data_IF_098694264928
#
_entry.id   IF_098694264928
#
_cell.length_a   1.000
_cell.length_b   1.000
_cell.length_c   1.000
_cell.angle_alpha   90.00
_cell.angle_beta   90.00
_cell.angle_gamma   90.00
#
_symmetry.space_group_name_H-M   'P 1'
#
loop_
_entity.id
_entity.type
_entity.pdbx_description
1 polymer ?
#
# COMPACT_ATOMS: atom_id res chain seq x y z
N UNK A 1 10.23 13.94 -3.83
CA UNK A 1 9.81 12.22 -3.69
C UNK A 1 10.94 11.33 -2.74
N UNK A 2 10.25 11.04 -1.98
CA UNK A 2 10.86 9.74 -1.55
C UNK A 2 10.76 8.62 -2.05
N UNK A 3 11.62 7.33 -1.74
CA UNK A 3 11.98 6.12 -2.56
C UNK A 3 11.95 5.17 -1.50
N UNK A 4 11.71 3.92 -1.61
CA UNK A 4 12.35 3.02 -0.41
C UNK A 4 11.81 2.91 0.83
N UNK A 5 10.36 3.54 1.03
CA UNK A 5 9.56 3.68 2.35
C UNK A 5 9.51 2.27 2.75
N UNK A 6 9.38 2.56 4.50
CA UNK A 6 9.45 1.40 4.63
C UNK A 6 8.01 1.13 5.58
N UNK A 7 7.64 -0.28 4.88
CA UNK A 7 6.09 -0.19 5.12
C UNK A 7 6.19 -1.45 6.35
N UNK A 8 7.09 -1.85 7.44
CA UNK A 8 6.96 -2.78 8.25
C UNK A 8 8.03 -1.97 9.29
N UNK A 9 6.96 -2.50 10.62
CA UNK A 9 7.60 -1.95 11.83
C UNK A 9 8.70 -3.13 12.06
N UNK A 10 9.24 -2.78 13.58
CA UNK A 10 10.14 -3.39 14.47
C UNK A 10 9.36 -5.04 14.62
N UNK A 11 7.87 -5.22 14.79
CA UNK A 11 6.98 -6.25 15.29
C UNK A 11 7.72 -6.84 16.67
N UNK A 12 8.13 -6.15 17.33
CA UNK A 12 8.71 -6.52 18.38
C UNK A 12 7.41 -6.88 19.38
N UNK A 13 7.86 -7.97 20.41
CA UNK A 13 6.45 -8.55 21.40
C UNK A 13 6.04 -7.98 22.06
N UNK A 14 6.27 -6.76 22.49
CA UNK A 14 5.32 -5.18 22.97
C UNK A 14 5.40 -4.41 22.35
N UNK A 15 5.16 -4.25 20.77
CA UNK A 15 4.00 -3.87 19.93
C UNK A 15 2.74 -4.18 19.75
N UNK A 16 1.82 -3.14 19.85
CA UNK A 16 0.60 -3.89 19.55
C UNK A 16 0.22 -2.96 18.25
N UNK A 17 0.47 -2.16 17.59
CA UNK A 17 0.10 -1.85 16.49
C UNK A 17 0.99 -0.87 15.51
N UNK A 18 1.39 -0.80 14.53
CA UNK A 18 1.99 -0.18 13.28
C UNK A 18 1.57 1.30 13.20
N UNK A 19 1.67 2.12 13.83
CA UNK A 19 0.98 3.43 13.61
C UNK A 19 2.31 3.82 11.88
N UNK A 20 1.44 4.81 11.35
CA UNK A 20 2.63 5.49 10.10
C UNK A 20 2.58 6.95 10.02
N UNK A 21 3.48 7.75 10.95
CA UNK A 21 3.97 8.61 11.84
C UNK A 21 4.30 9.60 10.27
N UNK A 22 5.90 9.00 9.83
CA UNK A 22 6.24 9.33 9.18
C UNK A 22 5.23 9.74 7.38
N UNK A 23 4.20 8.24 7.22
CA UNK A 23 3.42 8.52 6.25
C UNK A 23 2.33 10.07 5.95
N UNK A 24 1.68 10.05 7.51
CA UNK A 24 0.98 10.78 7.88
C UNK A 24 1.33 12.51 7.75
N UNK A 25 2.45 12.45 8.19
CA UNK A 25 3.16 13.71 7.98
C UNK A 25 3.68 13.90 6.02
N UNK A 26 4.06 13.39 5.75
CA UNK A 26 4.71 13.90 4.64
C UNK A 26 3.21 13.68 3.25
N UNK A 27 2.29 12.68 3.55
CA UNK A 27 1.21 12.44 2.26
C UNK A 27 0.57 14.13 2.31
N UNK A 28 0.75 14.23 0.72
CA UNK A 28 0.30 15.48 0.42
C UNK A 28 1.37 16.79 0.40
N UNK A 29 2.72 16.39 0.66
CA UNK A 29 3.69 17.11 0.26
C UNK A 29 4.65 16.24 -0.90
N UNK A 30 4.85 15.11 -0.51
CA UNK A 30 5.65 14.76 -1.48
C UNK A 30 5.06 13.10 -1.56
N UNK A 31 5.67 12.54 -2.94
CA UNK A 31 4.92 11.28 -3.01
C UNK A 31 6.35 10.21 -2.74
N UNK A 32 5.24 9.33 -2.49
CA UNK A 32 5.98 8.39 -1.18
C UNK A 32 5.70 6.93 -2.18
N UNK A 33 7.26 6.16 -2.58
CA UNK A 33 7.19 4.87 -2.92
C UNK A 33 7.72 4.00 -1.78
N UNK A 34 7.04 2.90 -2.21
CA UNK A 34 7.54 1.45 -1.07
C UNK A 34 8.86 1.07 -1.68
N UNK A 35 8.94 -0.05 -0.91
CA UNK A 35 10.10 -1.44 -1.43
C UNK A 35 9.81 -1.83 -2.69
N UNK A 36 10.57 -2.56 -3.47
CA UNK A 36 10.47 -3.06 -4.73
C UNK A 36 9.50 -4.01 -4.23
N UNK A 37 8.57 -4.57 -4.63
CA UNK A 37 7.45 -5.58 -4.45
C UNK A 37 7.67 -7.03 -4.67
N UNK A 38 8.71 -7.19 -5.63
CA UNK A 38 9.08 -7.93 -6.16
C UNK A 38 10.64 -8.50 -5.80
N UNK A 39 10.79 -7.91 -4.05
CA UNK A 39 11.86 -8.67 -3.83
C UNK A 39 10.89 -8.79 -2.25
N UNK A 40 11.43 -9.90 -1.92
CA UNK A 40 10.28 -11.00 -1.12
C UNK A 40 9.03 -11.31 -1.66
N UNK A 41 8.05 -11.87 -0.69
CA UNK A 41 6.91 -12.36 -0.77
C UNK A 41 5.84 -11.30 -1.44
N UNK A 42 5.37 -11.92 -2.37
CA UNK A 42 4.04 -10.78 -2.72
C UNK A 42 2.75 -11.27 -1.79
N UNK A 43 2.32 -10.57 -1.16
CA UNK A 43 1.11 -10.77 0.08
C UNK A 43 0.20 -9.41 -0.23
N UNK A 44 -0.92 -9.87 -0.54
CA UNK A 44 -2.31 -9.37 -0.48
C UNK A 44 -2.07 -7.33 0.53
N UNK A 45 -1.97 -7.85 1.82
CA UNK A 45 -2.00 -7.19 2.37
C UNK A 45 -0.94 -6.60 2.77
N UNK A 46 0.58 -6.81 1.81
CA UNK A 46 1.37 -5.53 1.65
C UNK A 46 0.72 -4.06 0.59
N UNK A 47 0.08 -4.73 -0.26
CA UNK A 47 -0.84 -3.15 -1.02
C UNK A 47 -1.51 -3.10 -0.26
N UNK A 48 -2.49 -3.56 1.01
CA UNK A 48 -3.38 -2.93 1.49
C UNK A 48 -3.10 -1.97 2.78
N UNK A 49 -1.52 -2.33 3.03
CA UNK A 49 -0.74 -1.63 3.52
C UNK A 49 -0.11 -0.56 2.85
N UNK A 50 0.15 -0.52 1.81
CA UNK A 50 0.39 0.87 0.67
C UNK A 50 -0.30 1.54 0.36
N UNK A 51 -1.82 1.55 0.38
CA UNK A 51 -3.28 1.80 0.48
C UNK A 51 -3.19 2.88 1.79
N UNK A 52 -3.50 1.89 2.92
CA UNK A 52 -2.99 2.48 4.07
C UNK A 52 -2.37 3.72 4.46
N UNK A 53 -0.82 3.67 4.08
CA UNK A 53 0.07 4.69 4.18
C UNK A 53 -0.16 5.65 2.95
N UNK A 54 -0.53 5.59 2.31
CA UNK A 54 -1.15 6.33 1.20
C UNK A 54 0.61 6.05 -0.27
N UNK A 55 1.54 5.22 -0.40
CA UNK A 55 2.58 5.24 -0.91
C UNK A 55 2.67 4.08 -2.12
N UNK A 56 2.94 4.76 -3.01
CA UNK A 56 3.03 4.12 -3.86
C UNK A 56 3.30 2.79 -4.11
N UNK A 57 3.40 1.79 -5.16
CA UNK A 57 3.99 0.72 -5.41
C UNK A 57 5.66 0.49 -6.12
N UNK A 58 6.33 -0.05 -6.08
CA UNK A 58 7.62 0.04 -6.39
C UNK A 58 7.90 -1.02 -7.28
N UNK A 59 8.75 -0.95 -8.27
CA UNK A 59 9.66 -2.62 -8.86
C UNK A 59 11.27 -2.00 -9.51
N UNK A 60 11.56 -3.05 -9.47
CA UNK A 60 12.61 -3.49 -10.18
C UNK A 60 12.81 -4.06 -11.14
N UNK A 61 13.12 -4.13 -12.84
CA UNK A 61 12.68 -4.40 -13.71
C UNK A 61 14.02 -4.98 -14.27
N UNK A 62 14.17 -6.02 -15.07
CA UNK A 62 15.27 -6.28 -16.23
C UNK A 62 14.75 -6.96 -17.63
N UNK A 63 15.14 -6.34 -18.85
CA UNK A 63 14.48 -7.03 -20.17
C UNK A 63 15.31 -8.52 -20.35
N UNK A 64 16.25 -9.12 -19.82
CA UNK A 64 16.44 -9.88 -19.86
C UNK A 64 16.36 -10.94 -18.91
N UNK A 65 15.99 -12.57 -18.99
CA UNK A 65 15.96 -13.34 -18.04
C UNK A 65 17.08 -13.22 -16.72
N UNK A 66 17.03 -13.94 -15.75
CA UNK A 66 17.74 -13.82 -14.49
C UNK A 66 19.37 -14.85 -14.74
N UNK A 67 18.33 -15.90 -15.65
CA UNK A 67 19.93 -16.86 -16.57
C UNK A 67 20.70 -15.86 -17.17
N UNK A 68 20.33 -15.10 -18.03
CA UNK A 68 21.38 -14.02 -18.13
C UNK A 68 22.27 -13.22 -18.04
N UNK A 69 21.90 -13.04 -16.14
CA UNK A 69 22.45 -12.08 -15.64
C UNK A 69 23.41 -12.76 -14.85
N UNK A 70 23.61 -13.94 -14.67
CA UNK A 70 24.72 -15.05 -14.03
C UNK A 70 25.77 -14.56 -14.64
N UNK A 71 26.90 -14.41 -13.37
CA UNK A 71 27.83 -14.03 -13.70
C UNK A 71 28.18 -12.54 -14.59
N UNK A 72 27.20 -11.62 -14.08
CA UNK A 72 27.33 -10.47 -14.62
C UNK A 72 27.42 -9.36 -13.45
N UNK A 73 27.73 -8.08 -13.81
CA UNK A 73 27.37 -6.74 -12.78
C UNK A 73 25.94 -6.85 -11.87
N UNK A 74 24.92 -7.62 -12.96
CA UNK A 74 23.58 -7.32 -12.24
C UNK A 74 23.28 -8.69 -11.64
N UNK A 75 24.41 -9.63 -11.60
CA UNK A 75 23.76 -11.26 -10.81
C UNK A 75 22.83 -11.02 -9.98
N UNK A 76 22.70 -9.90 -8.97
CA UNK A 76 22.12 -9.49 -7.58
C UNK A 76 20.64 -9.42 -8.04
N UNK A 77 20.54 -9.54 -9.35
CA UNK A 77 18.91 -8.84 -9.49
C UNK A 77 18.02 -10.11 -9.67
N UNK A 78 17.79 -10.95 -8.98
CA UNK A 78 17.21 -12.36 -8.87
C UNK A 78 15.84 -11.98 -9.28
N UNK A 79 14.82 -12.58 -10.24
CA UNK A 79 13.88 -12.71 -10.34
C UNK A 79 13.02 -11.24 -10.62
N UNK A 80 13.38 -10.44 -12.06
CA UNK A 80 13.49 -8.95 -12.06
C UNK A 80 12.89 -9.16 -13.55
N UNK A 81 12.94 -10.39 -14.67
CA UNK A 81 12.35 -10.35 -15.83
C UNK A 81 10.99 -9.44 -16.06
N UNK A 82 10.89 -8.59 -16.47
CA UNK A 82 9.79 -7.52 -17.02
C UNK A 82 8.23 -8.57 -17.46
N UNK A 83 9.02 -9.70 -18.27
CA UNK A 83 7.66 -10.27 -19.02
C UNK A 83 7.37 -11.31 -17.92
N UNK A 84 7.55 -11.97 -16.97
CA UNK A 84 7.80 -12.68 -15.72
C UNK A 84 6.42 -11.82 -14.40
N UNK A 85 6.74 -10.35 -14.53
CA UNK A 85 6.50 -9.10 -13.63
C UNK A 85 5.19 -8.46 -14.26
N UNK A 86 5.08 -8.25 -15.41
CA UNK A 86 4.24 -7.28 -15.91
C UNK A 86 2.70 -7.47 -15.65
N UNK A 87 2.19 -9.00 -15.55
CA UNK A 87 0.74 -9.00 -14.92
C UNK A 87 0.38 -8.43 -13.89
N UNK A 88 1.80 -8.76 -13.00
CA UNK A 88 1.78 -8.58 -11.15
C UNK A 88 1.81 -6.75 -11.00
N UNK A 89 2.55 -6.31 -12.07
CA UNK A 89 2.94 -4.63 -12.06
C UNK A 89 1.45 -3.91 -12.46
N UNK A 90 0.80 -4.60 -12.94
CA UNK A 90 -0.05 -3.37 -13.37
C UNK A 90 -1.68 -4.08 -12.00
N UNK A 91 -1.30 -5.70 -11.45
CA UNK A 91 -2.36 -5.87 -11.09
C UNK A 91 -2.63 -4.82 -9.91
N UNK A 92 -1.42 -4.83 -8.91
CA UNK A 92 -0.43 -3.66 -7.68
C UNK A 92 -0.92 -2.56 -8.24
N UNK A 93 -0.48 -2.24 -9.26
CA UNK A 93 -0.76 -0.46 -9.18
C UNK A 93 -2.06 -0.27 -9.75
N UNK A 94 -3.06 -1.16 -10.60
CA UNK A 94 -4.43 -1.06 -10.39
C UNK A 94 -4.81 -0.65 -9.14
N UNK A 95 -4.78 -1.66 -8.54
CA UNK A 95 -5.33 -2.25 -6.76
C UNK A 95 -4.79 -0.76 -5.71
N UNK A 96 -3.64 -0.27 -6.28
CA UNK A 96 -3.16 0.76 -4.92
C UNK A 96 -4.16 2.20 -5.60
N UNK A 97 -3.98 2.28 -7.49
CA UNK A 97 -4.05 3.32 -7.68
C UNK A 97 -5.81 3.94 -7.19
N UNK A 98 -6.86 2.67 -7.49
CA UNK A 98 -8.50 2.97 -7.24
C UNK A 98 -8.48 3.60 -5.63
N UNK A 99 -7.70 3.10 -4.58
CA UNK A 99 -8.01 3.58 -4.02
C UNK A 99 -7.03 5.24 -3.56
N UNK A 100 -5.84 5.19 -4.05
CA UNK A 100 -5.40 6.49 -3.66
C UNK A 100 -5.65 7.64 -5.01
N UNK A 101 -5.78 6.80 -6.13
CA UNK A 101 -6.31 8.44 -6.99
C UNK A 101 -7.28 9.75 -6.54
N UNK A 102 -7.83 8.81 -5.59
CA UNK A 102 -8.95 9.77 -4.72
C UNK A 102 -8.59 10.90 -3.94
N UNK A 103 -7.71 10.65 -3.33
CA UNK A 103 -6.92 11.11 -2.00
C UNK A 103 -5.44 12.14 -2.72
N UNK A 104 -4.72 11.89 -3.93
CA UNK A 104 -3.81 12.17 -4.45
C UNK A 104 -3.44 13.55 -4.37
N UNK A 105 -2.57 14.31 -3.71
CA UNK A 105 -1.79 15.65 -3.31
C UNK A 105 -2.79 15.85 -1.61
N UNK A 106 -3.72 15.08 -1.54
CA UNK A 106 -4.37 15.49 -0.09
C UNK A 106 -3.42 15.21 0.65
N UNK A 107 -3.39 15.84 1.90
CA UNK A 107 -3.07 15.64 3.26
C UNK A 107 -3.98 13.98 4.32
N UNK A 108 -2.93 13.13 4.88
CA UNK A 108 -4.09 12.54 6.31
C UNK A 108 -4.07 13.47 7.34
N UNK A 109 -4.87 13.95 7.58
CA UNK A 109 -5.36 14.35 8.90
C UNK A 109 -5.54 13.51 9.85
N UNK A 110 -6.10 12.28 10.08
CA UNK A 110 -6.51 11.46 11.08
C UNK A 110 -6.07 9.72 10.54
N UNK A 111 -6.01 8.21 11.43
CA UNK A 111 -5.29 7.50 11.22
C UNK A 111 -5.87 6.90 12.57
N UNK A 112 -6.93 5.84 12.42
CA UNK A 112 -7.44 5.34 13.61
C UNK A 112 -7.84 4.06 13.60
N UNK A 113 -6.91 3.21 14.43
CA UNK A 113 -7.72 1.79 14.54
C UNK A 113 -9.11 1.70 15.35
N UNK A 114 -9.82 1.23 14.42
CA UNK A 114 -11.14 1.15 14.88
C UNK A 114 -11.41 -0.33 15.17
N UNK A 115 -10.78 -1.35 15.73
CA UNK A 115 -10.45 -2.55 15.52
C UNK A 115 -8.92 -3.56 15.41
N UNK A 116 -9.41 -4.16 16.07
CA UNK A 116 -8.12 -5.34 15.90
C UNK A 116 -8.28 -5.81 14.15
N UNK A 117 -7.30 -5.29 13.38
CA UNK A 117 -7.04 -5.32 11.69
C UNK A 117 -7.65 -4.51 11.22
N UNK A 118 -8.65 -3.49 11.42
CA UNK A 118 -9.32 -2.44 10.98
C UNK A 118 -8.96 -1.22 11.33
N UNK A 119 -8.62 -0.73 9.87
CA UNK A 119 -7.90 0.61 10.19
C UNK A 119 -9.21 1.80 9.41
N UNK A 120 -9.23 2.79 10.01
CA UNK A 120 -9.63 4.12 8.77
C UNK A 120 -8.46 5.32 8.80
N UNK A 121 -8.35 5.46 7.57
CA UNK A 121 -7.37 6.75 7.16
C UNK A 121 -8.14 7.74 6.51
N UNK A 122 -8.35 8.94 7.32
CA UNK A 122 -8.99 9.90 6.95
C UNK A 122 -8.08 11.09 6.43
N UNK A 123 -8.91 12.11 5.00
CA UNK A 123 -7.86 12.78 4.26
C UNK A 123 -8.89 14.27 4.65
N UNK A 124 -7.88 15.23 4.03
CA UNK A 124 -8.44 16.75 4.74
C UNK A 124 -9.75 17.18 4.07
N UNK A 125 -9.93 16.64 2.57
CA UNK A 125 -11.21 17.41 1.88
C UNK A 125 -12.35 16.09 2.68
N UNK A 126 -11.84 14.93 3.71
CA UNK A 126 -12.93 14.17 4.20
C UNK A 126 -13.03 12.91 3.71
N UNK A 127 -12.60 12.46 3.08
CA UNK A 127 -12.64 11.64 2.02
C UNK A 127 -11.91 10.44 2.62
N UNK A 128 -12.62 9.23 3.57
CA UNK A 128 -12.14 8.16 4.44
C UNK A 128 -11.58 6.65 3.59
N UNK A 129 -10.67 6.21 3.93
CA UNK A 129 -10.02 4.92 3.39
C UNK A 129 -10.37 3.96 4.55
N UNK A 130 -11.35 2.90 4.46
CA UNK A 130 -11.30 2.17 5.67
C UNK A 130 -10.35 0.68 5.22
N UNK A 131 -9.74 -0.10 5.97
CA UNK A 131 -9.22 -1.29 5.46
C UNK A 131 -9.35 -2.33 6.25
N UNK A 132 -9.33 -3.29 5.95
CA UNK A 132 -9.65 -4.38 6.73
C UNK A 132 -8.34 -5.99 6.43
N UNK A 133 -7.54 -6.24 7.38
CA UNK A 133 -6.85 -7.18 7.42
C UNK A 133 -7.07 -8.18 7.95
N UNK A 134 -8.32 -8.52 8.04
CA UNK A 134 -8.64 -9.68 9.27
C UNK A 134 -9.30 -10.77 8.01
N UNK A 135 -9.37 -12.00 8.42
CA UNK A 135 -10.47 -12.98 7.26
C UNK A 135 -11.87 -12.98 7.38
N UNK A 136 -12.53 -11.67 8.46
CA UNK A 136 -13.96 -11.64 8.23
C UNK A 136 -14.05 -10.30 7.58
N UNK A 137 -15.79 -10.54 7.57
CA UNK A 137 -16.43 -9.06 6.92
C UNK A 137 -16.17 -7.69 7.94
N UNK A 138 -16.00 -6.68 7.36
CA UNK A 138 -16.01 -6.15 8.58
C UNK A 138 -17.46 -5.08 7.63
N UNK A 139 -18.72 -5.03 8.37
CA UNK A 139 -19.95 -4.19 8.41
C UNK A 139 -19.58 -2.82 8.95
N UNK A 140 -20.14 -1.85 7.93
CA UNK A 140 -20.09 -0.35 8.23
C UNK A 140 -21.53 0.09 8.01
N UNK A 141 -21.38 1.39 8.11
CA UNK A 141 -22.45 2.61 8.15
C UNK A 141 -22.20 2.57 6.70
N UNK A 142 -21.07 2.69 6.47
CA UNK A 142 -20.90 3.20 4.62
C UNK A 142 -20.45 1.97 3.98
N UNK A 143 -21.37 0.79 4.24
CA UNK A 143 -20.91 -0.79 3.20
C UNK A 143 -19.99 -1.79 3.90
N UNK A 144 -19.74 -2.13 3.50
CA UNK A 144 -19.27 -3.71 3.63
C UNK A 144 -17.45 -3.51 2.91
N UNK A 145 -16.75 -3.77 3.93
CA UNK A 145 -15.35 -4.27 3.56
C UNK A 145 -14.68 -5.79 3.51
N UNK A 146 -14.83 -6.13 2.72
CA UNK A 146 -14.51 -7.35 2.53
C UNK A 146 -12.86 -7.82 3.25
N UNK A 147 -12.59 -9.30 3.61
CA UNK A 147 -11.72 -9.30 4.24
C UNK A 147 -9.95 -8.76 2.61
N UNK A 148 -9.12 -8.66 3.76
CA UNK A 148 -7.94 -8.35 2.94
C UNK A 148 -8.12 -6.94 1.84
N UNK A 149 -8.71 -6.30 2.26
CA UNK A 149 -9.31 -5.18 1.34
C UNK A 149 -9.98 -3.89 1.93
N UNK A 150 -10.37 -3.02 0.81
CA UNK A 150 -10.54 -1.70 1.44
C UNK A 150 -12.01 -1.22 1.05
N UNK A 151 -12.52 0.15 1.49
CA UNK A 151 -13.60 0.74 0.93
C UNK A 151 -13.38 2.36 1.04
N UNK A 152 -13.54 2.80 0.26
CA UNK A 152 -13.29 4.31 -0.40
C UNK A 152 -14.57 4.99 -0.23
N UNK A 153 -14.71 5.90 1.39
CA UNK A 153 -15.97 6.38 1.58
C UNK A 153 -15.55 7.87 1.05
N UNK A 154 -15.84 8.60 -0.14
CA UNK A 154 -15.74 10.04 -0.17
C UNK A 154 -16.73 10.60 0.99
N UNK A 155 -16.36 11.72 1.16
CA UNK A 155 -17.57 13.01 1.80
C UNK A 155 -18.74 13.37 0.99
N UNK A 156 -19.59 12.70 1.20
CA UNK A 156 -20.97 12.88 0.08
C UNK A 156 -21.83 14.20 0.35
N UNK A 157 -21.48 15.02 -1.21
CA UNK A 157 -22.35 15.91 -1.21
C UNK A 157 -23.59 15.05 -0.75
N UNK A 158 -24.21 15.74 0.34
CA UNK A 158 -26.12 15.78 0.75
C UNK A 158 -26.70 15.38 -0.70
N UNK A 159 -27.43 14.54 -0.85
CA UNK A 159 -28.32 14.14 -1.55
C UNK A 159 -29.69 14.43 -0.90
#
# INVERSE_FOLDING_TARGET
TFLDFPLVGGQYLFETDTVPFLPIVLKGSIALFGPFLNTGYFERDRLLRMVEYGVCPSFVITAAPSSALARTASEDFYSTCFDDWREYILEAYTYVKAALETVAGLRIVAHTAEDFGRVQVTYEDGTRILINYTDGLWETGHGTVLPHDYLVVKRGMIR
#
